data_IF_211390079063
#
_entry.id   IF_211390079063
#
_cell.length_a   1.000
_cell.length_b   1.000
_cell.length_c   1.000
_cell.angle_alpha   90.00
_cell.angle_beta   90.00
_cell.angle_gamma   90.00
#
_symmetry.space_group_name_H-M   'P 1'
#
loop_
_entity.id
_entity.type
_entity.pdbx_description
1 polymer ?
#
# COMPACT_ATOMS: atom_id res chain seq x y z
N UNK A 1 8.37 7.38 16.42
CA UNK A 1 8.22 9.02 15.79
C UNK A 1 7.49 9.63 16.26
N UNK A 2 7.54 11.30 16.02
CA UNK A 2 6.24 12.10 16.32
C UNK A 2 5.90 12.54 15.04
N UNK A 3 4.70 11.96 14.91
CA UNK A 3 3.96 11.47 13.47
C UNK A 3 3.41 13.22 13.38
N UNK A 4 3.29 14.42 14.16
CA UNK A 4 3.21 15.79 13.81
C UNK A 4 3.89 16.08 12.95
N UNK A 5 5.05 15.86 13.52
CA UNK A 5 6.11 16.43 12.72
C UNK A 5 6.67 15.99 11.64
N UNK A 6 6.13 14.52 11.23
CA UNK A 6 6.59 14.01 10.03
C UNK A 6 5.33 14.28 9.45
N UNK A 7 4.05 14.65 9.52
CA UNK A 7 3.24 15.20 8.40
C UNK A 7 3.75 17.11 7.94
N UNK A 8 4.15 17.58 8.95
CA UNK A 8 4.79 18.93 8.80
C UNK A 8 6.16 19.03 7.79
N UNK A 9 6.99 17.88 7.95
CA UNK A 9 7.87 17.84 6.91
C UNK A 9 6.78 17.46 5.40
N UNK A 10 6.56 16.48 5.56
CA UNK A 10 5.98 16.02 4.64
C UNK A 10 5.04 17.31 3.58
N UNK A 11 4.40 18.04 4.30
CA UNK A 11 4.06 19.28 3.98
C UNK A 11 4.89 20.26 3.26
N UNK A 12 6.49 20.26 3.30
CA UNK A 12 7.13 20.90 2.35
C UNK A 12 8.25 20.37 1.66
N UNK A 13 8.18 18.96 2.00
CA UNK A 13 9.12 18.28 1.77
C UNK A 13 8.70 16.92 0.53
N UNK A 14 7.40 16.93 0.68
CA UNK A 14 6.83 15.60 -0.33
C UNK A 14 7.53 15.90 -1.60
N UNK A 15 7.46 14.86 -2.94
CA UNK A 15 8.01 14.97 -3.91
C UNK A 15 6.45 15.71 -5.16
N UNK A 16 7.38 17.01 -5.46
CA UNK A 16 6.56 17.92 -6.03
C UNK A 16 6.27 17.44 -7.35
N UNK A 17 6.99 16.99 -8.17
CA UNK A 17 7.15 16.24 -9.49
C UNK A 17 6.15 15.22 -9.81
N UNK A 18 5.89 14.63 -8.44
CA UNK A 18 4.15 13.41 -8.79
C UNK A 18 3.31 14.61 -8.19
N UNK A 19 2.28 15.46 -9.00
CA UNK A 19 1.07 15.76 -8.50
C UNK A 19 -0.62 15.16 -9.18
N UNK A 20 -1.26 15.10 -8.54
CA UNK A 20 -2.60 14.83 -9.12
C UNK A 20 -2.72 13.45 -9.29
N UNK A 21 -3.76 12.51 -10.00
CA UNK A 21 -4.09 11.33 -10.06
C UNK A 21 -3.43 10.39 -11.16
N UNK A 22 -2.75 11.43 -12.57
CA UNK A 22 -2.38 10.40 -13.72
C UNK A 22 -1.37 10.60 -12.89
N UNK A 23 -0.30 9.56 -12.96
CA UNK A 23 1.22 9.37 -12.65
C UNK A 23 1.41 7.94 -13.59
N UNK A 24 2.27 8.17 -14.48
CA UNK A 24 3.09 7.14 -15.51
C UNK A 24 4.80 7.03 -15.31
N UNK A 25 5.05 5.54 -16.08
CA UNK A 25 6.00 5.66 -16.06
C UNK A 25 7.18 7.13 -16.37
N UNK A 26 6.75 7.40 -17.31
CA UNK A 26 7.36 9.24 -17.60
C UNK A 26 7.31 10.12 -16.59
N UNK A 27 6.70 9.91 -15.56
CA UNK A 27 6.87 10.55 -14.26
C UNK A 27 7.78 10.38 -13.32
N UNK A 28 7.69 9.05 -12.86
CA UNK A 28 8.54 8.55 -11.59
C UNK A 28 9.92 7.98 -12.34
N UNK A 29 10.17 7.43 -13.98
CA UNK A 29 11.48 7.45 -14.28
C UNK A 29 12.53 8.30 -14.05
N UNK A 30 12.53 9.59 -14.11
CA UNK A 30 13.65 10.85 -13.58
C UNK A 30 13.44 10.67 -12.26
N UNK A 31 12.65 10.51 -11.20
CA UNK A 31 13.20 10.27 -10.04
C UNK A 31 14.10 9.18 -9.37
N UNK A 32 12.92 8.00 -10.24
CA UNK A 32 14.55 6.59 -10.25
C UNK A 32 15.90 7.21 -10.42
N UNK A 33 16.07 7.34 -11.60
CA UNK A 33 17.28 7.73 -12.21
C UNK A 33 17.91 8.37 -11.40
N UNK A 34 17.50 8.99 -10.30
CA UNK A 34 18.80 10.32 -9.64
C UNK A 34 18.07 10.00 -7.93
N UNK A 35 17.61 8.81 -7.91
CA UNK A 35 17.50 7.99 -6.28
C UNK A 35 19.23 7.97 -5.91
N UNK A 36 19.52 8.03 -4.50
CA UNK A 36 21.23 8.51 -4.03
C UNK A 36 21.34 6.72 -3.89
N UNK A 37 22.62 7.22 -3.60
CA UNK A 37 23.13 5.38 -3.47
C UNK A 37 22.76 4.62 -2.21
N UNK A 38 21.50 4.87 -1.42
CA UNK A 38 21.30 4.60 -0.11
C UNK A 38 20.08 3.36 -0.95
N UNK A 39 19.81 3.77 -2.36
CA UNK A 39 18.53 2.70 -3.02
C UNK A 39 18.97 2.00 -3.92
N UNK A 40 19.10 0.71 -4.26
CA UNK A 40 19.22 0.15 -5.38
C UNK A 40 18.12 -0.30 -6.24
N UNK A 41 18.12 0.27 -7.68
CA UNK A 41 17.12 0.20 -8.35
C UNK A 41 17.42 -1.03 -9.32
N UNK A 42 16.56 -2.29 -9.58
CA UNK A 42 16.61 -3.26 -10.36
C UNK A 42 15.36 -3.35 -11.40
N UNK A 43 15.86 -3.56 -12.66
CA UNK A 43 15.00 -3.81 -13.42
C UNK A 43 14.36 -5.56 -13.39
N UNK A 44 13.15 -5.83 -13.17
CA UNK A 44 12.47 -7.22 -12.80
C UNK A 44 11.54 -7.26 -14.19
N UNK A 45 11.19 -7.06 -15.33
CA UNK A 45 10.96 -7.19 -16.41
C UNK A 45 10.29 -5.96 -17.05
N UNK A 46 9.21 -6.53 -17.96
CA UNK A 46 8.31 -5.51 -18.75
C UNK A 46 6.85 -6.09 -18.84
N UNK A 47 5.97 -4.97 -19.26
CA UNK A 47 4.35 -5.23 -19.01
C UNK A 47 4.46 -5.71 -20.49
N UNK A 48 2.72 -5.93 -20.29
CA UNK A 48 2.50 -6.24 -21.84
C UNK A 48 2.61 -5.40 -22.86
N UNK A 49 2.79 -4.22 -22.80
CA UNK A 49 2.98 -3.38 -24.10
C UNK A 49 4.79 -2.63 -23.91
N UNK A 50 5.15 -3.77 -23.37
CA UNK A 50 6.69 -3.37 -23.10
C UNK A 50 7.48 -2.52 -22.24
N UNK A 51 6.63 -2.20 -21.14
CA UNK A 51 7.32 -0.90 -20.33
C UNK A 51 8.04 -1.26 -18.83
N UNK A 52 8.95 -0.98 -19.28
CA UNK A 52 9.65 -1.44 -18.08
C UNK A 52 9.27 -1.69 -16.62
N UNK A 53 9.35 -2.39 -15.86
CA UNK A 53 8.83 -2.62 -14.12
C UNK A 53 10.41 -2.69 -13.09
N UNK A 54 10.23 -2.00 -12.44
CA UNK A 54 11.29 -1.40 -11.63
C UNK A 54 11.44 -2.37 -10.02
N UNK A 55 11.70 -2.47 -9.38
CA UNK A 55 11.70 -2.39 -7.86
C UNK A 55 12.85 -1.28 -7.10
N UNK A 56 12.99 -0.76 -6.25
CA UNK A 56 13.64 0.22 -5.22
C UNK A 56 13.83 -0.60 -4.00
N UNK A 57 15.27 -0.94 -3.98
CA UNK A 57 15.41 -1.62 -2.51
C UNK A 57 16.49 -0.59 -1.75
N UNK A 58 16.28 -1.08 -0.37
CA UNK A 58 16.98 -0.29 0.34
C UNK A 58 16.90 -0.84 2.25
N UNK A 59 17.94 -0.42 2.75
CA UNK A 59 18.16 -0.81 4.12
C UNK A 59 18.62 -2.31 3.88
N UNK A 60 19.48 -3.02 5.07
CA UNK A 60 20.45 -4.07 5.05
C UNK A 60 20.01 -5.51 6.08
N UNK A 61 18.68 -4.68 6.58
CA UNK A 61 18.61 -5.93 8.02
C UNK A 61 17.72 -7.48 7.32
N UNK A 62 17.50 -8.10 8.40
CA UNK A 62 17.31 -9.42 8.00
C UNK A 62 15.71 -9.65 7.86
N UNK A 63 14.70 -8.64 8.22
CA UNK A 63 13.54 -8.29 8.01
C UNK A 63 13.35 -8.01 6.59
N UNK A 64 12.72 -8.81 5.79
CA UNK A 64 12.42 -8.51 4.57
C UNK A 64 10.90 -8.34 4.19
N UNK A 65 10.84 -6.79 3.84
CA UNK A 65 9.89 -6.30 3.29
C UNK A 65 9.27 -6.08 1.82
N UNK A 66 8.38 -7.03 1.12
CA UNK A 66 8.24 -6.38 0.03
C UNK A 66 6.74 -5.75 -0.07
N UNK A 67 6.61 -4.45 -0.82
CA UNK A 67 5.68 -3.45 -0.94
C UNK A 67 5.59 -3.25 -2.60
N UNK A 68 4.42 -3.28 -3.07
CA UNK A 68 3.92 -2.91 -4.31
C UNK A 68 2.40 -1.76 -4.64
N UNK A 69 2.66 -0.82 -5.22
CA UNK A 69 1.63 0.18 -6.08
C UNK A 69 1.51 -0.05 -7.54
N UNK A 70 0.34 0.79 -7.71
CA UNK A 70 -0.11 0.41 -8.96
C UNK A 70 -0.65 -0.35 -9.95
N UNK A 71 -0.54 -1.80 -9.24
CA UNK A 71 -1.36 -2.88 -9.89
C UNK A 71 -2.73 -2.53 -10.61
N UNK A 72 -2.99 -1.57 -9.50
CA UNK A 72 -4.57 -0.75 -10.87
C UNK A 72 -3.89 0.01 -11.55
N UNK A 73 -3.45 0.83 -12.43
CA UNK A 73 -2.96 1.60 -13.67
C UNK A 73 -3.37 3.17 -12.69
N UNK A 74 -5.05 3.27 -12.66
CA UNK A 74 -5.38 4.41 -12.35
C UNK A 74 -5.36 4.91 -10.37
N UNK A 75 -4.81 3.65 -9.89
CA UNK A 75 -4.24 4.15 -8.50
C UNK A 75 -3.19 4.63 -8.18
N UNK A 76 -2.75 6.02 -7.97
CA UNK A 76 -1.39 6.21 -7.82
C UNK A 76 -1.03 6.53 -7.02
N UNK A 77 -1.92 7.07 -5.77
CA UNK A 77 -1.85 7.66 -4.47
C UNK A 77 -0.89 7.70 -3.44
N UNK A 78 -0.66 6.03 -3.74
CA UNK A 78 0.59 5.20 -3.13
C UNK A 78 1.95 5.32 -3.61
N UNK A 79 1.59 4.91 -5.11
CA UNK A 79 2.60 5.68 -5.72
C UNK A 79 3.82 6.68 -5.09
N UNK A 80 2.89 8.09 -5.34
CA UNK A 80 3.23 9.44 -4.59
C UNK A 80 3.88 9.11 -3.00
N UNK A 81 3.34 8.13 -2.77
CA UNK A 81 3.58 8.35 -1.36
C UNK A 81 5.11 7.44 -0.70
N UNK A 82 5.09 6.73 -2.12
CA UNK A 82 6.45 5.94 -1.85
C UNK A 82 7.60 6.80 -2.55
N UNK A 83 7.36 7.93 -3.03
CA UNK A 83 8.32 8.45 -3.54
C UNK A 83 9.00 9.51 -2.44
N UNK A 84 7.36 10.24 -1.47
CA UNK A 84 8.09 10.56 -0.33
C UNK A 84 8.41 9.80 0.77
N UNK A 85 8.58 8.81 0.90
CA UNK A 85 9.23 7.67 2.04
C UNK A 85 10.60 7.14 1.37
N UNK A 86 10.99 7.49 0.28
CA UNK A 86 12.37 7.67 -0.75
C UNK A 86 13.12 8.61 -0.49
N UNK A 87 12.25 9.76 -0.89
CA UNK A 87 12.73 11.58 -0.42
C UNK A 87 13.04 11.46 1.38
N UNK A 88 12.32 10.77 2.44
CA UNK A 88 12.17 10.69 3.28
C UNK A 88 13.50 9.88 4.37
N UNK A 89 13.39 8.89 3.58
CA UNK A 89 14.82 7.93 4.26
C UNK A 89 16.47 8.82 3.62
N UNK A 90 16.45 9.17 2.13
CA UNK A 90 17.30 9.93 1.86
C UNK A 90 18.00 11.64 2.93
N UNK A 91 16.88 11.90 3.29
CA UNK A 91 16.63 12.78 3.81
C UNK A 91 17.30 12.83 5.30
N UNK A 92 17.27 11.73 6.00
CA UNK A 92 17.19 11.39 7.16
C UNK A 92 17.93 9.93 8.01
N UNK A 93 18.69 9.63 6.71
CA UNK A 93 19.82 8.61 6.35
C UNK A 93 20.24 8.60 8.16
N UNK A 94 20.82 9.41 8.47
CA UNK A 94 21.87 10.01 9.28
C UNK A 94 20.91 9.77 11.03
N UNK A 95 20.40 9.66 11.05
CA UNK A 95 19.47 9.83 12.31
C UNK A 95 19.33 8.37 12.99
N UNK A 96 19.46 8.76 14.22
CA UNK A 96 19.49 7.17 14.97
C UNK A 96 18.30 6.15 14.55
N UNK A 97 17.34 6.44 14.86
CA UNK A 97 16.13 6.20 14.48
C UNK A 97 16.18 5.57 13.24
N UNK A 98 16.47 5.94 12.08
CA UNK A 98 16.29 5.81 10.76
C UNK A 98 17.03 4.57 10.44
N UNK A 99 18.49 4.90 10.90
CA UNK A 99 19.67 3.85 10.65
C UNK A 99 19.02 2.73 11.58
N UNK A 100 18.66 2.59 12.62
CA UNK A 100 17.91 1.20 13.44
C UNK A 100 17.02 0.92 12.23
N UNK A 101 15.77 1.33 11.62
CA UNK A 101 14.88 0.82 10.55
C UNK A 101 15.97 0.24 9.43
N UNK A 102 16.92 1.06 8.91
CA UNK A 102 17.83 0.23 7.57
C UNK A 102 18.58 -0.67 8.45
N UNK A 103 18.51 -0.88 9.27
CA UNK A 103 19.89 -1.95 9.88
C UNK A 103 19.08 -3.35 10.35
N UNK A 104 17.82 -3.34 10.33
CA UNK A 104 16.96 -4.24 10.90
C UNK A 104 16.31 -4.63 9.85
N UNK A 105 15.72 -3.82 8.71
CA UNK A 105 14.61 -4.58 7.61
C UNK A 105 15.34 -3.94 6.31
N UNK A 106 15.04 -4.84 5.20
CA UNK A 106 15.43 -4.47 3.80
C UNK A 106 14.16 -4.43 3.26
N UNK A 107 14.24 -3.10 2.74
CA UNK A 107 12.92 -2.86 2.19
C UNK A 107 12.67 -3.09 0.40
N UNK A 108 12.06 -3.56 0.05
CA UNK A 108 12.15 -3.96 -1.66
C UNK A 108 10.27 -3.21 -1.61
N UNK A 109 10.43 -2.19 -2.82
CA UNK A 109 9.53 -1.40 -3.20
C UNK A 109 9.15 -1.87 -4.62
N UNK A 110 7.80 -1.81 -5.06
CA UNK A 110 7.47 -2.08 -6.94
C UNK A 110 6.55 -0.63 -6.96
N UNK A 111 7.42 0.81 -7.20
CA UNK A 111 6.41 1.62 -7.13
C UNK A 111 5.30 1.73 -8.45
N UNK A 112 5.58 0.68 -9.54
CA UNK A 112 4.45 1.04 -10.42
C UNK A 112 4.48 -0.60 -11.32
N UNK A 113 3.47 -1.72 -10.62
CA UNK A 113 3.56 -2.83 -10.79
C UNK A 113 2.81 -3.13 -12.25
N UNK A 114 1.74 -2.02 -12.70
CA UNK A 114 0.67 -1.85 -14.50
C UNK A 114 1.52 -0.23 -14.67
N UNK A 115 2.63 -0.27 -15.42
CA UNK A 115 3.00 0.45 -15.94
C UNK A 115 1.84 0.40 -17.49
N UNK A 116 1.07 -0.06 -18.35
CA UNK A 116 0.14 0.01 -19.05
C UNK A 116 -1.04 0.59 -18.97
N UNK A 117 -1.77 0.05 -17.71
CA UNK A 117 -2.73 0.62 -17.08
C UNK A 117 -2.66 2.16 -16.38
N UNK A 118 -1.29 2.16 -16.36
CA UNK A 118 -1.05 3.85 -15.80
C UNK A 118 -1.32 4.22 -16.87
N UNK A 119 -1.01 4.67 -18.06
CA UNK A 119 -0.91 4.95 -18.98
C UNK A 119 -1.71 5.52 -19.68
N UNK A 120 -2.86 4.15 -19.63
CA UNK A 120 -4.00 4.65 -20.35
C UNK A 120 -5.03 4.82 -18.82
N UNK A 121 -4.79 5.03 -17.91
CA UNK A 121 -5.64 5.10 -16.64
C UNK A 121 -6.36 4.34 -16.50
N UNK A 122 -6.68 3.06 -16.31
CA UNK A 122 -7.51 1.49 -16.48
C UNK A 122 -6.88 1.22 -15.25
N UNK A 123 -7.89 0.58 -14.14
CA UNK A 123 -7.77 -0.20 -13.48
C UNK A 123 -6.77 -1.95 -13.77
N UNK A 124 -7.40 -2.40 -14.97
CA UNK A 124 -6.48 -3.23 -15.86
C UNK A 124 -5.02 -2.98 -16.41
N UNK A 125 -4.78 -4.23 -17.19
CA UNK A 125 -3.63 -4.80 -17.69
C UNK A 125 -3.61 -3.98 -19.22
N UNK A 126 -3.14 -4.02 -20.50
CA UNK A 126 -3.61 -3.43 -21.45
C UNK A 126 -3.83 -4.91 -22.65
N UNK A 127 -3.81 -5.90 -21.79
CA UNK A 127 -4.67 -7.41 -22.41
C UNK A 127 -6.25 -6.98 -21.43
N UNK A 128 -6.57 -5.90 -20.62
CA UNK A 128 -7.48 -5.90 -19.91
C UNK A 128 -8.02 -6.93 -18.96
N UNK A 129 -6.57 -7.30 -18.36
CA UNK A 129 -6.79 -8.41 -17.02
C UNK A 129 -6.26 -7.37 -15.63
N UNK A 130 -7.37 -7.74 -14.85
CA UNK A 130 -7.53 -7.37 -13.27
C UNK A 130 -6.32 -7.69 -12.88
N UNK A 131 -5.17 -7.66 -12.77
CA UNK A 131 -3.78 -8.28 -11.84
C UNK A 131 -3.95 -9.08 -10.46
N UNK A 132 -4.98 -7.94 -9.87
CA UNK A 132 -5.59 -8.67 -8.69
C UNK A 132 -6.59 -9.68 -8.62
N UNK A 133 -6.51 -10.55 -9.62
CA UNK A 133 -7.60 -12.06 -10.25
C UNK A 133 -6.79 -12.60 -11.11
N UNK A 134 -5.37 -12.79 -11.15
CA UNK A 134 -4.59 -12.79 -12.18
C UNK A 134 -3.49 -13.59 -10.78
N UNK A 135 -3.46 -13.75 -9.62
CA UNK A 135 -2.78 -14.48 -8.57
C UNK A 135 -2.10 -15.64 -8.88
N UNK A 136 -3.78 -16.82 -9.07
CA UNK A 136 -3.30 -18.20 -9.11
C UNK A 136 -2.81 -18.26 -10.67
N UNK A 137 -3.10 -17.97 -11.83
CA UNK A 137 -3.40 -18.26 -13.09
C UNK A 137 -2.31 -17.61 -14.09
N UNK A 138 -1.72 -16.47 -13.37
CA UNK A 138 -0.56 -16.04 -13.48
C UNK A 138 -0.45 -15.72 -15.22
N UNK A 139 -1.22 -15.07 -15.93
CA UNK A 139 -1.42 -15.22 -17.41
C UNK A 139 -1.04 -13.54 -17.75
N UNK A 140 -0.27 -13.25 -16.93
CA UNK A 140 0.17 -11.88 -16.75
C UNK A 140 1.78 -11.54 -16.66
N UNK A 141 2.64 -11.12 -17.70
CA UNK A 141 3.61 -10.83 -17.76
C UNK A 141 4.14 -9.85 -15.84
N UNK A 142 2.85 -9.16 -15.39
CA UNK A 142 3.04 -7.98 -14.30
C UNK A 142 3.26 -9.54 -12.91
N UNK A 143 1.95 -10.12 -12.98
CA UNK A 143 1.94 -10.86 -12.69
C UNK A 143 2.84 -12.04 -12.05
N UNK A 144 3.60 -12.19 -13.23
CA UNK A 144 4.72 -13.16 -12.74
C UNK A 144 6.35 -12.58 -12.57
N UNK A 145 6.12 -11.14 -12.83
CA UNK A 145 6.91 -10.41 -12.21
C UNK A 145 6.74 -10.62 -11.01
N UNK A 146 5.90 -10.10 -10.19
CA UNK A 146 5.40 -9.92 -8.95
C UNK A 146 5.36 -11.50 -7.91
N UNK A 147 5.02 -12.43 -8.62
CA UNK A 147 5.18 -13.98 -8.02
C UNK A 147 6.84 -14.25 -7.84
N UNK A 148 7.54 -13.94 -8.58
CA UNK A 148 9.32 -14.41 -9.02
C UNK A 148 9.75 -12.88 -7.58
N UNK A 149 9.27 -12.00 -7.77
CA UNK A 149 9.60 -11.20 -6.78
C UNK A 149 9.20 -11.56 -5.41
N UNK A 150 8.17 -12.13 -4.75
CA UNK A 150 7.61 -12.38 -3.87
C UNK A 150 8.59 -14.27 -3.10
N UNK A 151 8.72 -14.67 -4.42
CA UNK A 151 9.19 -15.99 -3.90
C UNK A 151 11.00 -16.13 -4.03
N UNK A 152 11.65 -15.16 -4.70
CA UNK A 152 12.79 -14.80 -4.34
C UNK A 152 13.27 -13.95 -3.06
N UNK A 153 12.71 -13.07 -3.44
CA UNK A 153 12.82 -12.21 -1.76
C UNK A 153 12.05 -13.05 -0.54
N UNK A 154 11.30 -13.61 -0.69
CA UNK A 154 10.66 -14.38 0.78
C UNK A 154 10.24 -13.90 1.91
N UNK A 155 9.52 -12.52 1.30
CA UNK A 155 9.17 -11.44 2.32
C UNK A 155 8.84 -11.57 3.70
N UNK A 156 8.94 -11.37 4.84
CA UNK A 156 8.56 -12.00 6.09
C UNK A 156 7.19 -10.68 6.40
N UNK A 157 6.68 -9.80 5.70
CA UNK A 157 5.85 -8.89 4.98
C UNK A 157 5.51 -8.22 3.78
N UNK A 158 4.22 -8.18 3.73
CA UNK A 158 3.39 -7.86 2.41
C UNK A 158 2.83 -6.81 2.29
N UNK A 159 3.31 -5.49 1.23
CA UNK A 159 2.48 -4.12 1.55
C UNK A 159 1.68 -4.27 -0.04
N UNK A 160 0.59 -4.47 -0.02
CA UNK A 160 -0.02 -4.27 -1.06
C UNK A 160 -0.82 -2.89 -1.20
N UNK A 161 -0.78 -2.40 -1.94
CA UNK A 161 -0.88 -0.49 -2.06
C UNK A 161 -1.87 -0.53 -3.15
N UNK A 162 -2.79 -0.03 -2.85
CA UNK A 162 -4.29 0.18 -3.61
C UNK A 162 -4.52 1.84 -3.20
N UNK A 163 -6.08 2.11 -4.84
CA UNK A 163 -6.82 3.62 -4.02
C UNK A 163 -8.29 2.84 -4.38
N UNK A 164 -8.94 3.14 -3.32
CA UNK A 164 -10.65 2.90 -3.32
C UNK A 164 -11.14 4.26 -4.24
N UNK A 165 -12.49 3.55 -4.36
CA UNK A 165 -13.21 4.53 -5.07
C UNK A 165 -13.62 5.72 -3.85
N UNK A 166 -14.04 6.68 -3.95
CA UNK A 166 -14.83 7.88 -3.23
C UNK A 166 -16.20 7.87 -2.83
N UNK A 167 -16.78 6.47 -2.96
CA UNK A 167 -17.60 6.08 -2.59
C UNK A 167 -18.20 5.61 -1.33
N UNK A 168 -16.76 4.83 -0.93
CA UNK A 168 -16.54 4.04 0.89
C UNK A 168 -17.12 5.46 1.87
N UNK A 169 -17.29 5.34 2.50
CA UNK A 169 -17.75 5.64 3.69
C UNK A 169 -17.89 4.91 5.02
N UNK A 170 -17.11 5.19 6.20
CA UNK A 170 -17.35 4.32 7.46
C UNK A 170 -18.05 5.23 8.53
N UNK A 171 -18.49 4.33 9.39
CA UNK A 171 -19.07 4.65 11.10
C UNK A 171 -20.58 5.06 10.31
N UNK A 172 -21.59 6.09 11.56
CA UNK A 172 -22.82 6.44 11.75
C UNK A 172 -23.19 7.35 12.81
N UNK A 173 -22.92 8.70 12.31
CA UNK A 173 -23.53 8.70 10.47
C UNK A 173 -21.56 8.78 9.86
N UNK A 174 -22.09 8.84 8.56
CA UNK A 174 -21.23 8.10 8.03
C UNK A 174 -20.38 9.24 7.58
N UNK A 175 -18.94 8.91 7.59
CA UNK A 175 -17.64 9.83 7.07
C UNK A 175 -16.66 9.17 5.77
N UNK A 176 -16.59 9.77 5.41
CA UNK A 176 -15.77 10.21 4.23
C UNK A 176 -14.94 8.68 4.53
N UNK A 177 -14.22 7.34 4.02
CA UNK A 177 -13.48 6.88 4.06
C UNK A 177 -12.20 7.15 3.72
N UNK A 178 -11.07 7.99 4.43
CA UNK A 178 -10.07 8.55 3.58
C UNK A 178 -8.99 7.75 3.38
N UNK A 179 -8.83 6.88 4.42
CA UNK A 179 -7.90 5.53 4.68
C UNK A 179 -8.62 4.29 4.93
N UNK A 180 -8.11 2.96 4.07
CA UNK A 180 -8.57 1.90 4.77
C UNK A 180 -7.65 0.94 4.77
N UNK A 181 -7.99 -0.47 5.43
CA UNK A 181 -6.79 -1.07 5.51
C UNK A 181 -7.70 -2.68 5.47
N UNK A 182 -6.82 -3.77 4.98
CA UNK A 182 -7.43 -5.12 4.90
C UNK A 182 -5.89 -5.58 5.66
N UNK A 183 -6.58 -6.56 6.55
CA UNK A 183 -5.63 -8.29 6.81
C UNK A 183 -6.33 -9.20 5.99
N UNK A 184 -5.71 -9.44 4.73
CA UNK A 184 -6.67 -10.24 4.12
C UNK A 184 -7.07 -11.90 4.60
N UNK A 185 -8.09 -12.66 4.08
CA UNK A 185 -8.44 -13.94 4.30
C UNK A 185 -7.47 -15.19 4.05
N UNK A 186 -7.12 -16.04 4.56
CA UNK A 186 -6.45 -16.99 4.34
C UNK A 186 -7.39 -18.30 3.58
N UNK A 187 -8.04 -18.23 4.12
CA UNK A 187 -9.21 -19.25 3.64
C UNK A 187 -10.66 -18.54 3.56
N UNK A 188 -12.04 -19.46 3.05
CA UNK A 188 -13.23 -19.12 3.14
C UNK A 188 -14.35 -18.90 4.36
N UNK A 189 -13.70 -19.61 5.63
CA UNK A 189 -13.99 -19.34 7.08
C UNK A 189 -13.46 -18.05 7.78
N UNK A 190 -12.56 -17.41 6.73
CA UNK A 190 -11.91 -16.16 7.14
C UNK A 190 -10.90 -16.42 8.30
N UNK A 191 -10.42 -17.31 8.71
CA UNK A 191 -9.77 -18.04 10.06
C UNK A 191 -8.83 -16.76 10.43
N UNK A 192 -8.97 -16.41 12.08
CA UNK A 192 -7.67 -15.77 12.73
C UNK A 192 -6.51 -16.64 12.59
N UNK A 193 -5.63 -16.57 11.03
CA UNK A 193 -4.68 -17.19 11.46
C UNK A 193 -3.52 -16.65 12.36
N UNK A 194 -2.49 -16.94 12.46
CA UNK A 194 -1.36 -16.58 13.08
C UNK A 194 -0.70 -15.18 12.62
N UNK A 195 -0.25 -15.34 10.99
CA UNK A 195 -0.07 -14.44 9.81
C UNK A 195 -1.03 -13.35 9.76
N UNK A 196 -2.32 -13.49 10.07
CA UNK A 196 -3.58 -12.63 9.59
C UNK A 196 -3.28 -12.04 10.77
N UNK A 197 -3.29 -11.99 12.44
CA UNK A 197 -3.21 -11.21 13.45
C UNK A 197 -1.95 -10.53 13.41
N UNK A 198 -1.19 -10.56 13.20
CA UNK A 198 -0.02 -9.64 12.76
C UNK A 198 -0.30 -8.99 11.91
N UNK A 199 -1.25 -9.14 10.71
CA UNK A 199 -1.19 -7.94 10.03
C UNK A 199 -2.25 -7.39 10.65
N UNK A 200 -3.36 -7.81 11.18
CA UNK A 200 -4.55 -7.21 12.03
C UNK A 200 -3.59 -6.05 12.91
N UNK A 201 -2.88 -6.67 13.74
CA UNK A 201 -1.96 -6.18 15.19
C UNK A 201 -1.01 -4.79 14.70
N UNK A 202 -0.91 -4.87 13.33
CA UNK A 202 0.07 -3.68 12.73
C UNK A 202 -0.96 -2.22 11.95
N UNK A 203 -2.13 -2.99 11.75
CA UNK A 203 -3.46 -2.25 11.05
C UNK A 203 -4.05 -1.42 12.50
N UNK A 204 -4.41 -1.62 13.29
CA UNK A 204 -4.51 -1.51 14.72
C UNK A 204 -3.60 -0.30 15.23
N UNK A 205 -2.39 -0.43 14.97
CA UNK A 205 -1.22 0.65 15.26
C UNK A 205 -1.60 1.88 14.11
N UNK A 206 -1.80 1.49 13.21
CA UNK A 206 -2.26 2.17 11.95
C UNK A 206 -3.53 3.00 12.35
N UNK A 207 -4.33 2.45 12.68
CA UNK A 207 -5.61 2.97 13.22
C UNK A 207 -5.06 4.05 14.28
N UNK A 208 -4.71 3.69 15.26
CA UNK A 208 -4.48 4.31 16.54
C UNK A 208 -3.95 6.03 16.30
N UNK A 209 -2.91 5.92 15.21
CA UNK A 209 -2.00 6.87 14.91
C UNK A 209 -2.45 7.80 14.08
N UNK A 210 -3.67 7.09 13.17
CA UNK A 210 -4.81 8.24 11.94
C UNK A 210 -5.83 8.62 12.85
N UNK A 211 -6.04 8.38 13.64
CA UNK A 211 -7.37 8.65 14.75
C UNK A 211 -6.79 10.16 15.07
N UNK A 212 -5.38 10.11 15.48
CA UNK A 212 -5.30 11.38 15.63
C UNK A 212 -5.17 12.44 14.37
N UNK A 213 -5.48 12.29 13.42
CA UNK A 213 -5.32 13.36 12.23
C UNK A 213 -6.62 13.48 11.33
N UNK A 214 -7.63 12.34 11.11
CA UNK A 214 -8.52 11.75 10.83
C UNK A 214 -9.19 10.84 11.22
N UNK A 215 -10.00 11.54 12.80
CA UNK A 215 -11.27 10.72 13.70
C UNK A 215 -12.18 10.17 12.98
N UNK A 216 -12.16 9.01 12.88
CA UNK A 216 -13.44 8.50 12.80
C UNK A 216 -13.69 8.29 10.82
N UNK A 217 -12.54 8.49 10.21
CA UNK A 217 -12.68 8.63 8.73
C UNK A 217 -11.51 7.28 8.47
N UNK A 218 -10.78 6.26 9.21
CA UNK A 218 -10.09 5.24 9.27
C UNK A 218 -11.31 4.36 9.38
N UNK A 219 -11.05 3.15 7.91
CA UNK A 219 -11.78 2.17 7.24
C UNK A 219 -11.43 0.67 7.30
N UNK A 220 -11.95 -0.84 7.80
CA UNK A 220 -11.60 -1.75 7.33
C UNK A 220 -12.54 -2.35 5.91
N UNK A 221 -11.58 -2.74 5.30
CA UNK A 221 -12.22 -3.23 4.21
C UNK A 221 -12.74 -4.56 4.17
N UNK A 222 -13.89 -5.22 2.91
CA UNK A 222 -14.20 -6.56 2.90
C UNK A 222 -13.03 -7.45 2.79
N UNK A 223 -13.33 -8.47 3.64
CA UNK A 223 -12.65 -9.67 3.83
C UNK A 223 -12.93 -10.80 3.46
N UNK A 224 -13.96 -10.79 2.23
CA UNK A 224 -14.75 -11.93 1.47
C UNK A 224 -13.30 -12.73 0.62
N UNK A 225 -12.91 -14.10 1.10
CA UNK A 225 -12.18 -14.78 0.49
C UNK A 225 -12.29 -14.74 -1.34
N UNK A 226 -10.81 -14.53 -1.62
CA UNK A 226 -10.57 -14.57 -3.28
C UNK A 226 -9.18 -15.33 -3.71
N UNK A 227 -8.72 -16.45 -3.55
CA UNK A 227 -8.02 -16.98 -3.90
C UNK A 227 -6.97 -16.37 -5.30
N UNK A 228 -7.61 -15.68 -6.19
CA UNK A 228 -7.19 -15.33 -7.64
C UNK A 228 -6.48 -13.24 -6.52
N UNK A 229 -7.03 -12.79 -6.05
CA UNK A 229 -6.67 -12.18 -5.07
C UNK A 229 -4.86 -12.01 -4.67
N UNK A 230 -4.50 -11.58 -4.98
CA UNK A 230 -2.82 -11.28 -4.32
C UNK A 230 -2.60 -11.50 -3.09
N UNK A 231 -3.09 -10.72 -1.92
CA UNK A 231 -3.26 -10.65 -0.82
C UNK A 231 -4.00 -11.81 -0.06
N UNK A 232 -4.67 -12.54 -0.52
CA UNK A 232 -4.93 -13.72 0.35
C UNK A 232 -4.32 -14.44 -0.38
N UNK A 233 -3.60 -15.05 -1.50
CA UNK A 233 -2.72 -15.94 -2.00
C UNK A 233 -1.46 -15.95 -1.40
N UNK A 234 -1.24 -14.28 -0.71
CA UNK A 234 -0.04 -14.43 0.01
C UNK A 234 -0.20 -15.02 1.47
N UNK A 235 -1.59 -14.48 1.81
CA UNK A 235 -1.88 -14.78 3.15
C UNK A 235 -2.19 -16.05 3.13
N UNK A 236 -2.71 -17.09 2.43
CA UNK A 236 -2.66 -18.87 2.64
C UNK A 236 -0.93 -19.27 2.65
N UNK A 237 -0.08 -18.52 1.78
CA UNK A 237 1.47 -18.34 1.87
C UNK A 237 1.83 -18.12 3.30
N UNK A 238 1.02 -18.10 4.45
CA UNK A 238 1.85 -17.61 5.54
C UNK A 238 2.55 -16.63 5.61
N UNK A 239 2.13 -15.30 4.38
CA UNK A 239 2.75 -14.44 4.47
C UNK A 239 1.81 -13.45 5.01
N UNK A 240 2.40 -12.29 6.67
CA UNK A 240 1.51 -11.18 7.15
C UNK A 240 1.53 -10.32 5.62
N UNK A 241 0.27 -10.42 5.62
CA UNK A 241 0.02 -8.73 4.59
C UNK A 241 -1.00 -7.85 4.72
N UNK A 242 -0.58 -6.64 4.40
CA UNK A 242 -1.17 -5.79 4.96
C UNK A 242 -2.02 -5.29 2.99
N UNK A 243 -3.34 -4.66 3.09
CA UNK A 243 -3.50 -4.06 1.82
C UNK A 243 -4.14 -2.59 2.49
N UNK A 244 -3.57 -1.86 1.54
CA UNK A 244 -3.95 -0.17 2.05
C UNK A 244 -4.59 0.38 0.77
N UNK A 245 -5.92 1.16 0.88
CA UNK A 245 -6.37 1.37 0.40
C UNK A 245 -6.68 2.99 0.16
N UNK A 246 -5.91 4.24 -0.36
CA UNK A 246 -6.10 5.29 -0.52
C UNK A 246 -7.38 5.98 -0.88
N UNK A 247 -8.42 6.70 0.32
CA UNK A 247 -9.38 6.91 -0.38
C UNK A 247 -9.41 8.30 -0.58
N UNK A 248 -10.59 9.07 -0.15
CA UNK A 248 -10.99 10.19 -0.70
C UNK A 248 -11.35 11.27 0.43
N UNK A 249 -10.21 12.60 0.65
CA UNK A 249 -10.44 13.32 1.73
C UNK A 249 -11.08 14.74 1.16
N UNK A 250 -12.33 14.98 1.76
CA UNK A 250 -13.03 15.61 1.15
C UNK A 250 -12.65 17.34 0.76
N UNK A 251 -12.82 17.55 -0.32
CA UNK A 251 -12.17 18.62 -1.21
C UNK A 251 -11.01 18.38 -1.62
N UNK A 252 -10.48 17.12 -1.54
CA UNK A 252 -9.20 16.66 -1.86
C UNK A 252 -9.31 15.76 -3.09
N UNK A 253 -9.90 16.45 -4.27
CA UNK A 253 -9.64 15.90 -5.69
C UNK A 253 -8.44 14.90 -6.15
N UNK A 254 -7.26 15.66 -6.03
CA UNK A 254 -5.97 15.32 -5.94
C UNK A 254 -5.59 14.63 -5.34
N UNK A 255 -6.18 13.76 -3.96
CA UNK A 255 -5.93 12.87 -3.25
C UNK A 255 -4.50 13.54 -2.62
N UNK A 256 -4.10 14.39 -2.29
CA UNK A 256 -2.90 15.16 -2.10
C UNK A 256 -2.87 15.06 -0.02
N UNK A 257 -3.99 15.32 0.59
CA UNK A 257 -4.01 14.78 1.81
C UNK A 257 -4.02 13.33 1.87
N UNK A 258 -4.38 12.56 1.51
CA UNK A 258 -4.23 11.09 1.34
C UNK A 258 -3.25 10.29 1.32
N UNK A 259 -2.37 11.08 0.53
CA UNK A 259 -1.43 10.94 0.10
C UNK A 259 -0.14 10.91 1.29
N UNK A 260 -0.75 11.99 2.05
CA UNK A 260 0.39 12.43 3.13
C UNK A 260 -0.11 11.27 4.12
N UNK A 261 -1.60 10.96 4.19
CA UNK A 261 -1.60 10.38 5.66
C UNK A 261 -1.25 8.48 5.09
N UNK A 262 -0.57 8.22 3.38
CA UNK A 262 -0.30 7.23 3.27
C UNK A 262 1.37 6.86 3.75
N UNK A 263 2.21 8.11 3.46
CA UNK A 263 3.27 8.04 3.81
C UNK A 263 3.42 8.19 5.31
N UNK A 264 2.69 8.71 6.20
CA UNK A 264 2.82 8.27 7.50
C UNK A 264 2.53 6.97 8.13
N UNK A 265 1.20 6.36 7.19
CA UNK A 265 1.45 4.75 7.31
C UNK A 265 2.31 3.80 7.33
N UNK A 266 3.17 4.02 5.83
CA UNK A 266 4.04 3.41 5.64
C UNK A 266 5.05 3.32 6.78
N UNK A 267 5.44 4.75 7.46
CA UNK A 267 6.28 4.86 8.36
C UNK A 267 6.24 4.19 9.42
N UNK A 268 4.55 4.04 9.57
CA UNK A 268 4.36 3.57 10.91
C UNK A 268 4.11 2.02 10.85
N UNK A 269 4.24 1.42 9.77
CA UNK A 269 4.09 -0.16 9.48
C UNK A 269 5.71 -0.58 9.37
N UNK A 270 6.66 0.25 9.45
CA UNK A 270 7.74 -0.15 9.60
C UNK A 270 8.07 -0.12 11.63
N UNK A 271 7.65 0.66 12.09
CA UNK A 271 7.82 1.03 13.19
C UNK A 271 7.29 -0.10 14.42
N UNK A 272 5.82 -0.71 13.83
CA UNK A 272 5.15 -2.04 14.65
C UNK A 272 5.96 -2.85 14.35
N UNK A 273 6.67 -3.16 12.61
CA UNK A 273 7.04 -4.48 12.81
C UNK A 273 8.08 -4.63 13.65
N UNK A 274 8.56 -3.62 13.61
CA UNK A 274 10.11 -3.52 14.73
C UNK A 274 9.64 -4.37 16.38
N UNK A 275 8.09 -3.40 16.91
CA UNK A 275 8.26 -3.75 17.66
C UNK A 275 7.58 -5.61 18.23
N UNK A 276 6.92 -5.57 17.03
CA UNK A 276 6.20 -7.69 16.99
C UNK A 276 7.15 -8.33 17.38
N UNK A 277 8.56 -8.02 16.98
CA UNK A 277 10.12 -8.61 17.45
C UNK A 277 10.04 -9.18 18.86
N UNK A 278 9.40 -7.79 19.34
CA UNK A 278 9.83 -7.58 21.14
C UNK A 278 8.42 -7.82 21.72
N UNK A 279 7.57 -7.84 21.28
CA UNK A 279 6.44 -7.99 21.84
C UNK A 279 5.37 -9.41 21.65
N UNK A 280 4.51 -9.21 22.34
CA UNK A 280 3.04 -10.60 21.95
C UNK A 280 2.55 -10.36 20.64
N UNK A 281 1.86 -10.92 20.16
CA UNK A 281 1.52 -10.30 18.87
C UNK A 281 0.25 -9.93 19.47
N UNK A 282 -0.42 -8.47 19.59
CA UNK A 282 -1.72 -7.86 20.18
C UNK A 282 -2.90 -8.80 19.81
N UNK A 283 -4.49 -8.12 20.76
CA UNK A 283 -5.37 -9.19 20.37
C UNK A 283 -6.13 -8.17 18.83
N UNK A 284 -6.86 -9.08 18.43
CA UNK A 284 -7.43 -8.96 17.05
C UNK A 284 -8.78 -7.80 17.46
N UNK A 285 -9.04 -7.79 18.69
CA UNK A 285 -10.16 -7.21 19.27
C UNK A 285 -10.07 -5.43 18.81
N UNK A 286 -8.87 -5.01 18.80
CA UNK A 286 -8.60 -3.70 18.52
C UNK A 286 -9.09 -3.21 16.62
N UNK A 287 -8.39 -4.30 15.51
CA UNK A 287 -8.57 -4.55 14.43
C UNK A 287 -10.22 -4.59 14.23
N UNK A 288 -11.00 -5.28 14.46
CA UNK A 288 -12.79 -5.81 13.88
C UNK A 288 -13.48 -4.70 14.88
N UNK A 289 -12.70 -3.56 15.84
CA UNK A 289 -13.27 -2.27 16.35
C UNK A 289 -13.42 -1.23 15.00
N UNK A 290 -12.45 -1.39 14.20
CA UNK A 290 -12.09 0.06 12.91
C UNK A 290 -13.74 -0.35 12.08
N UNK A 291 -14.53 0.72 11.65
CA UNK A 291 -15.61 0.41 10.97
C UNK A 291 -14.89 -0.34 9.97
N UNK A 292 -16.04 -1.18 9.21
CA UNK A 292 -16.32 -2.01 7.97
C UNK A 292 -16.97 -0.45 6.94
N UNK A 293 -16.61 -0.64 5.55
CA UNK A 293 -16.12 0.16 4.55
C UNK A 293 -17.43 0.17 4.17
N UNK A 294 -19.22 1.18 3.60
CA UNK A 294 -20.01 1.05 3.15
C UNK A 294 -19.43 2.00 1.77
N UNK A 295 -20.27 1.80 0.93
CA UNK A 295 -21.24 2.13 -0.10
C UNK A 295 -21.82 3.10 0.02
N UNK A 296 -21.74 4.59 0.22
CA UNK A 296 -22.81 5.82 0.87
C UNK A 296 -22.62 6.66 0.20
N UNK A 297 -21.56 7.02 -0.81
CA UNK A 297 -21.08 8.24 -1.44
C UNK A 297 -21.72 8.23 -2.54
N UNK A 298 -22.37 8.87 -3.52
CA UNK A 298 -23.02 8.62 -4.69
C UNK A 298 -23.17 9.96 -5.17
N UNK A 299 -23.09 10.67 -6.47
CA UNK A 299 -23.50 11.70 -6.94
C UNK A 299 -25.16 11.12 -7.40
N UNK A 300 -25.07 10.29 -8.31
CA UNK A 300 -26.52 9.70 -8.60
C UNK A 300 -26.64 8.31 -8.67
N UNK A 301 -27.46 7.83 -8.05
CA UNK A 301 -27.53 6.02 -8.12
C UNK A 301 -29.27 5.77 -8.60
N UNK A 302 -28.41 5.12 -9.99
CA UNK A 302 -29.75 4.42 -10.47
C UNK A 302 -29.94 2.78 -10.16
N UNK A 303 -30.86 2.06 -9.52
CA UNK A 303 -30.92 1.04 -9.27
C UNK A 303 -32.43 0.13 -9.77
N UNK A 304 -32.02 -1.09 -10.23
CA UNK A 304 -33.58 -2.00 -10.52
C UNK A 304 -33.79 -1.49 -11.73
N UNK A 305 -32.93 -0.87 -12.84
CA UNK A 305 -33.42 -0.92 -14.52
C UNK A 305 -33.29 -1.41 -14.94
N UNK A 306 -34.51 -2.25 -15.00
CA UNK A 306 -35.30 -3.22 -16.30
C UNK A 306 -34.60 -2.54 -17.67
#
# INVERSE_FOLDING_TARGET
MNYTTLRDWHKLHHEKALFGRYITTSHIQPLIDQLPQLFQVKSLGYSVEKRLIQSVTFGTGPIQILGWSQMHGNESTTTKALFDLFRWFAAHQDQTVVKHLLNACTFTMIPMLNPDGAEAYTRVNANQVDLNRDAQNLTQPESCILKEAYTSIKPDYCLNLHGQRTIFGVGSPAKSAIVSFLSPSQDELRTVTASRKIGMSIISDLNEMLQQFIPGSVGRYDDGFNLNCVGDTLQQLNIPTILFEAGHFPGDYEREQTRCFMFLSLIRVFESVLLLKSEEIGDSNSYFAIPENKKCYFDCIIRNVN
#
